data_IF_057762659329
#
_entry.id   IF_057762659329
#
_cell.length_a   1.000
_cell.length_b   1.000
_cell.length_c   1.000
_cell.angle_alpha   90.00
_cell.angle_beta   90.00
_cell.angle_gamma   90.00
#
_symmetry.space_group_name_H-M   'P 1'
#
loop_
_entity.id
_entity.type
_entity.pdbx_description
1 polymer ?
#
# COMPACT_ATOMS: atom_id res chain seq x y z
N UNK A 1 12.20 -0.64 -18.62
CA UNK A 1 10.98 -0.10 -19.01
C UNK A 1 10.40 -1.78 -20.22
N UNK A 2 11.15 -2.66 -21.06
CA UNK A 2 10.13 -3.96 -21.19
C UNK A 2 9.39 -4.07 -20.34
N UNK A 3 10.02 -4.98 -18.84
CA UNK A 3 9.97 -5.49 -18.29
C UNK A 3 7.99 -5.50 -17.76
N UNK A 4 8.10 -4.29 -16.83
CA UNK A 4 6.73 -3.50 -16.10
C UNK A 4 5.56 -3.70 -17.91
N UNK A 5 5.55 -2.85 -18.47
CA UNK A 5 5.00 -3.53 -19.72
C UNK A 5 4.20 -4.50 -20.03
N UNK A 6 4.93 -5.71 -19.74
CA UNK A 6 4.81 -6.93 -19.88
C UNK A 6 3.86 -7.59 -18.83
N UNK A 7 4.37 -7.23 -17.91
CA UNK A 7 3.88 -7.55 -16.77
C UNK A 7 2.23 -7.05 -16.61
N UNK A 8 1.91 -5.94 -16.82
CA UNK A 8 0.36 -4.65 -16.57
C UNK A 8 -0.01 -5.67 -17.98
N UNK A 9 0.38 -5.93 -19.11
CA UNK A 9 -0.31 -6.19 -19.99
C UNK A 9 -0.88 -8.09 -19.96
N UNK A 10 0.07 -8.78 -19.41
CA UNK A 10 -0.25 -10.36 -18.93
C UNK A 10 -1.35 -10.56 -18.14
N UNK A 11 -1.14 -9.64 -16.73
CA UNK A 11 -2.53 -9.43 -15.89
C UNK A 11 -4.05 -8.76 -16.59
N UNK A 12 -3.51 -7.52 -17.56
CA UNK A 12 -4.71 -7.50 -18.26
C UNK A 12 -5.39 -8.29 -18.89
N UNK A 13 -4.65 -9.62 -20.08
CA UNK A 13 -4.78 -10.22 -20.22
C UNK A 13 -5.53 -11.43 -19.61
N UNK A 14 -4.90 -11.36 -18.53
CA UNK A 14 -6.06 -12.97 -17.97
C UNK A 14 -7.26 -12.35 -16.70
N UNK A 15 -7.47 -10.98 -16.51
CA UNK A 15 -8.37 -10.04 -16.72
C UNK A 15 -8.27 -9.60 -15.17
N UNK A 16 -7.07 -9.81 -14.27
CA UNK A 16 -7.00 -9.41 -13.08
C UNK A 16 -6.04 -9.50 -12.21
N UNK A 17 -5.33 -9.15 -11.14
CA UNK A 17 -4.76 -10.37 -10.43
C UNK A 17 -4.87 -11.44 -9.85
N UNK A 18 -6.45 -11.44 -9.25
CA UNK A 18 -6.96 -12.95 -9.15
C UNK A 18 -6.58 -13.99 -9.97
N UNK A 19 -7.52 -13.67 -11.73
CA UNK A 19 -7.36 -14.39 -12.18
C UNK A 19 -5.71 -14.80 -13.13
N UNK A 20 -4.88 -13.48 -12.83
CA UNK A 20 -3.42 -14.17 -13.17
C UNK A 20 -2.95 -15.22 -11.89
N UNK A 21 -3.66 -15.32 -10.79
CA UNK A 21 -2.85 -15.93 -9.51
C UNK A 21 -3.51 -17.50 -10.17
N UNK A 22 -4.94 -17.64 -10.52
CA UNK A 22 -5.26 -18.69 -10.68
C UNK A 22 -4.89 -19.43 -11.92
N UNK A 23 -4.56 -18.79 -13.01
CA UNK A 23 -3.78 -19.14 -14.41
C UNK A 23 -2.42 -19.64 -13.90
N UNK A 24 -1.78 -19.52 -13.02
CA UNK A 24 -0.83 -19.99 -12.69
C UNK A 24 0.67 -18.86 -13.07
N UNK A 25 0.35 -17.46 -13.64
CA UNK A 25 0.66 -16.51 -13.86
C UNK A 25 1.82 -15.61 -13.17
N UNK A 26 0.77 -15.28 -11.88
CA UNK A 26 1.72 -15.11 -10.69
C UNK A 26 2.09 -16.08 -9.54
N UNK A 27 3.13 -16.33 -9.28
CA UNK A 27 3.29 -17.48 -7.99
C UNK A 27 3.83 -17.25 -7.14
N UNK A 28 4.28 -15.84 -6.82
CA UNK A 28 5.04 -15.33 -5.55
C UNK A 28 4.65 -14.30 -5.24
N UNK A 29 4.41 -13.30 -4.15
CA UNK A 29 4.73 -12.07 -3.53
C UNK A 29 3.63 -10.94 -3.46
N UNK A 30 3.92 -10.35 -2.98
CA UNK A 30 2.94 -9.14 -2.47
C UNK A 30 1.30 -9.46 -2.91
N UNK A 31 0.91 -9.23 -3.68
CA UNK A 31 -0.23 -9.18 -4.21
C UNK A 31 -0.56 -10.77 -4.27
N UNK A 32 0.10 -11.88 -4.50
CA UNK A 32 -0.11 -13.38 -4.47
C UNK A 32 -0.98 -13.49 -3.50
N UNK A 33 0.37 -13.09 -2.09
CA UNK A 33 0.28 -13.49 -0.79
C UNK A 33 -1.80 -12.50 -0.30
N UNK A 34 -1.59 -11.51 -0.43
CA UNK A 34 -2.61 -10.62 -0.29
C UNK A 34 -3.73 -11.77 -0.89
N UNK A 35 -4.28 -11.94 -1.87
CA UNK A 35 -5.51 -13.10 -2.94
C UNK A 35 -5.11 -14.46 -2.39
N UNK A 36 -4.40 -14.74 -1.87
CA UNK A 36 -3.70 -16.46 -1.44
C UNK A 36 -4.26 -16.59 0.35
N UNK A 37 -4.47 -15.09 1.08
CA UNK A 37 -4.56 -15.11 2.53
C UNK A 37 -6.05 -14.05 2.64
N UNK A 38 -6.50 -14.20 1.48
CA UNK A 38 -8.06 -13.02 2.05
C UNK A 38 -7.56 -11.86 2.35
N UNK A 39 -6.21 -11.34 2.10
CA UNK A 39 -5.94 -9.78 2.87
C UNK A 39 -6.78 -8.85 1.39
N UNK A 40 -7.86 -7.94 2.11
CA UNK A 40 -8.38 -6.99 1.12
C UNK A 40 -7.82 -6.10 0.55
N UNK A 41 -7.27 -5.35 -0.55
CA UNK A 41 -6.48 -4.82 -1.02
C UNK A 41 -7.51 -3.80 -1.40
N UNK A 42 -6.91 -2.39 -2.06
CA UNK A 42 -6.76 -1.17 -2.75
C UNK A 42 -6.01 -0.54 -3.38
N UNK A 43 -6.47 -0.39 -4.69
CA UNK A 43 -5.42 -0.20 -5.71
C UNK A 43 -6.12 1.63 -6.40
N UNK A 44 -5.67 2.28 -5.73
CA UNK A 44 -6.22 3.92 -6.13
C UNK A 44 -5.50 4.42 -7.10
N UNK A 45 -6.11 4.85 -8.10
CA UNK A 45 -5.11 4.81 -9.56
C UNK A 45 -4.99 6.51 -9.40
N UNK A 46 -3.54 6.43 -10.16
CA UNK A 46 -3.13 8.45 -10.20
C UNK A 46 -2.88 8.82 -11.57
N UNK A 47 -2.86 9.92 -12.25
CA UNK A 47 -2.60 10.61 -13.24
C UNK A 47 -1.12 9.98 -14.07
N UNK A 48 -0.39 9.24 -13.45
CA UNK A 48 1.18 8.75 -13.57
C UNK A 48 0.69 7.18 -14.07
N UNK A 49 -0.45 6.84 -14.02
CA UNK A 49 -0.30 5.02 -14.09
C UNK A 49 -0.26 4.32 -15.93
N UNK A 50 0.46 3.68 -15.87
CA UNK A 50 0.68 3.02 -17.02
C UNK A 50 -0.29 1.53 -17.44
N UNK A 51 -0.98 1.45 -17.71
CA UNK A 51 -2.03 0.61 -18.37
C UNK A 51 -3.34 1.18 -17.70
N UNK A 52 -4.23 1.15 -16.84
CA UNK A 52 -3.63 0.28 -15.65
C UNK A 52 -4.27 -0.71 -15.55
N UNK A 53 -3.64 -1.57 -14.29
CA UNK A 53 -4.59 -3.42 -14.24
C UNK A 53 -5.44 -3.08 -13.95
N UNK A 54 -6.49 -4.07 -14.40
CA UNK A 54 -8.07 -4.58 -14.12
C UNK A 54 -8.46 -3.95 -12.95
N UNK A 55 -7.66 -4.08 -11.83
CA UNK A 55 -8.34 -4.14 -9.95
C UNK A 55 -7.89 -2.28 -9.89
N UNK A 56 -7.38 -1.73 -10.66
CA UNK A 56 -7.08 -0.58 -9.98
C UNK A 56 -8.69 0.37 -10.17
N UNK A 57 -8.76 0.89 -9.10
CA UNK A 57 -9.97 2.02 -8.92
C UNK A 57 -9.35 3.44 -9.25
N UNK A 58 -9.79 3.67 -10.54
CA UNK A 58 -9.35 5.22 -11.53
C UNK A 58 -10.18 6.47 -10.86
N UNK A 59 -11.32 5.99 -10.60
CA UNK A 59 -12.11 6.82 -9.71
C UNK A 59 -11.68 7.23 -8.66
N UNK A 60 -11.28 8.48 -8.12
CA UNK A 60 -10.60 9.00 -6.74
C UNK A 60 -11.56 9.23 -5.68
N UNK A 61 -13.07 9.44 -6.10
CA UNK A 61 -13.50 9.67 -4.77
C UNK A 61 -14.16 8.23 -4.52
N UNK A 62 -14.20 6.89 -5.60
CA UNK A 62 -14.38 5.64 -4.86
C UNK A 62 -13.86 5.02 -4.38
N UNK A 63 -12.07 5.61 -5.15
CA UNK A 63 -10.83 4.71 -4.73
C UNK A 63 -10.64 5.13 -2.77
N UNK A 64 -11.26 6.55 -2.63
CA UNK A 64 -11.12 7.01 -1.44
C UNK A 64 -11.89 6.46 0.00
N UNK A 65 -13.33 6.26 -0.77
CA UNK A 65 -14.40 5.62 0.23
C UNK A 65 -14.25 4.16 0.57
N UNK A 66 -13.41 3.09 -0.72
CA UNK A 66 -13.13 1.62 -0.66
C UNK A 66 -11.92 1.77 0.37
N UNK A 67 -11.33 2.65 0.31
CA UNK A 67 -10.11 3.49 1.30
C UNK A 67 -10.50 3.31 2.94
N UNK A 68 -11.44 3.86 3.20
CA UNK A 68 -12.47 4.45 4.13
C UNK A 68 -13.33 3.13 4.74
N UNK A 69 -13.58 2.25 3.71
CA UNK A 69 -13.96 0.63 4.05
C UNK A 69 -13.68 -0.25 4.93
N UNK A 70 -12.24 0.09 4.50
CA UNK A 70 -11.05 -0.68 5.31
C UNK A 70 -10.16 0.09 6.39
N UNK A 71 -10.94 1.13 6.93
CA UNK A 71 -10.03 1.55 7.83
C UNK A 71 -11.02 1.66 8.98
N UNK A 72 -12.62 1.67 9.22
CA UNK A 72 -12.77 1.82 10.47
C UNK A 72 -12.35 1.23 11.71
N UNK A 73 -11.98 0.08 11.84
CA UNK A 73 -11.56 -1.04 12.62
C UNK A 73 -9.74 -1.14 13.00
N UNK A 74 -9.05 -0.23 12.56
CA UNK A 74 -7.82 -0.09 12.30
C UNK A 74 -7.09 0.23 13.78
N UNK A 75 -6.13 -0.30 14.58
CA UNK A 75 -5.96 0.38 15.55
C UNK A 75 -4.42 0.85 15.29
N UNK A 76 -3.58 0.31 14.38
CA UNK A 76 -2.32 0.65 13.52
C UNK A 76 -2.07 0.08 12.38
N UNK A 77 -1.55 1.87 11.51
CA UNK A 77 -1.43 1.34 10.29
C UNK A 77 0.23 1.97 10.02
N UNK A 78 0.40 1.15 9.29
CA UNK A 78 1.83 1.14 8.66
C UNK A 78 2.35 1.94 7.55
N UNK A 79 2.57 2.27 6.72
CA UNK A 79 2.93 3.20 5.62
C UNK A 79 4.42 3.39 5.03
N UNK A 80 4.83 2.81 3.87
CA UNK A 80 5.77 2.42 3.64
C UNK A 80 6.25 3.24 2.28
N UNK A 81 7.02 4.28 2.57
CA UNK A 81 7.75 4.95 0.87
C UNK A 81 6.66 5.23 -0.08
N UNK A 82 5.42 6.20 0.59
CA UNK A 82 4.49 6.39 -0.23
C UNK A 82 3.92 7.55 0.11
N UNK A 83 4.22 8.82 0.04
CA UNK A 83 3.72 9.90 0.71
C UNK A 83 2.52 10.42 0.48
N UNK A 84 1.62 10.22 -0.93
CA UNK A 84 0.83 10.60 -1.32
C UNK A 84 -0.54 9.69 -0.73
N UNK A 85 -0.13 8.49 -0.72
CA UNK A 85 -1.24 7.44 0.39
C UNK A 85 -0.77 7.99 1.79
N UNK A 86 0.07 8.07 2.03
CA UNK A 86 0.07 7.94 3.79
C UNK A 86 -0.71 9.63 4.16
N UNK A 87 -0.61 10.65 3.36
CA UNK A 87 -1.84 12.14 3.77
C UNK A 87 -3.02 11.01 3.58
N UNK A 88 -3.51 10.87 2.37
CA UNK A 88 -4.65 10.49 1.98
C UNK A 88 -5.46 9.16 2.92
N UNK A 89 -4.38 8.05 3.42
CA UNK A 89 -4.93 7.77 4.71
C UNK A 89 -4.92 8.12 5.74
N UNK A 90 -3.98 9.20 6.23
CA UNK A 90 -4.19 9.87 7.48
C UNK A 90 -5.35 10.40 7.43
N UNK A 91 -5.74 11.33 6.45
CA UNK A 91 -7.25 12.33 6.39
C UNK A 91 -8.24 11.08 6.73
N UNK A 92 -8.38 10.09 6.69
CA UNK A 92 -9.45 9.12 6.97
C UNK A 92 -9.46 8.26 7.65
N UNK A 93 -8.32 8.26 8.69
CA UNK A 93 -8.05 7.18 9.51
C UNK A 93 -8.63 7.59 10.74
N UNK A 94 -9.25 6.99 11.51
CA UNK A 94 -9.60 6.95 13.19
C UNK A 94 -8.90 8.00 14.13
N UNK A 95 -9.32 9.24 14.78
CA UNK A 95 -8.32 9.73 15.31
C UNK A 95 -7.40 9.10 16.82
N UNK A 96 -7.67 7.79 16.91
CA UNK A 96 -6.70 7.04 18.27
C UNK A 96 -6.57 5.98 17.18
N UNK A 97 -5.92 5.96 15.89
CA UNK A 97 -5.43 4.99 15.23
C UNK A 97 -3.75 5.31 15.51
N UNK A 98 -3.02 4.54 15.70
CA UNK A 98 -1.50 4.77 15.76
C UNK A 98 -1.14 4.72 14.15
N UNK A 99 -0.43 5.39 13.58
CA UNK A 99 0.28 5.78 12.31
C UNK A 99 1.72 5.63 12.28
N UNK A 100 2.18 4.69 11.90
CA UNK A 100 4.20 4.38 11.56
C UNK A 100 4.41 4.87 9.84
N UNK A 101 4.81 5.65 9.56
CA UNK A 101 5.45 6.05 8.50
C UNK A 101 6.99 6.17 8.26
N UNK A 102 7.00 5.42 7.02
CA UNK A 102 8.84 4.45 6.82
C UNK A 102 8.63 5.81 5.67
N UNK A 103 9.76 6.73 5.73
CA UNK A 103 10.17 7.15 4.42
C UNK A 103 11.32 7.76 4.37
N UNK A 104 12.27 7.53 3.23
CA UNK A 104 14.11 8.01 3.22
C UNK A 104 14.03 9.42 3.10
N UNK A 105 12.71 9.98 2.75
CA UNK A 105 13.03 11.48 2.79
C UNK A 105 12.38 12.12 3.90
N UNK A 106 13.02 12.85 4.82
CA UNK A 106 12.79 13.84 6.27
C UNK A 106 11.86 14.52 5.36
N UNK A 107 11.95 15.61 4.46
CA UNK A 107 10.77 16.48 4.23
C UNK A 107 9.03 15.66 4.01
N UNK A 108 8.94 14.66 3.14
CA UNK A 108 7.36 14.00 3.39
C UNK A 108 7.30 13.64 4.87
N UNK A 109 8.16 13.52 5.62
CA UNK A 109 7.52 13.30 7.10
C UNK A 109 6.99 14.54 7.97
N UNK A 110 7.47 15.72 7.32
CA UNK A 110 7.34 16.96 7.95
C UNK A 110 5.97 17.44 7.48
N UNK A 111 5.69 16.94 6.01
CA UNK A 111 4.58 17.51 5.42
C UNK A 111 2.91 16.82 6.22
N UNK A 112 3.60 15.41 6.77
CA UNK A 112 2.48 15.05 7.20
C UNK A 112 2.27 15.15 8.92
N UNK A 113 3.41 15.22 9.29
CA UNK A 113 3.42 15.52 11.03
C UNK A 113 2.40 16.98 11.09
N UNK A 114 2.66 18.11 10.08
CA UNK A 114 2.20 19.43 9.98
C UNK A 114 0.56 19.50 9.99
N UNK A 115 -0.01 18.56 9.25
CA UNK A 115 -1.65 17.75 9.28
C UNK A 115 -1.87 17.45 10.25
N UNK A 116 -1.65 17.54 11.58
CA UNK A 116 -2.29 17.27 12.76
C UNK A 116 -2.75 15.68 13.29
N UNK A 117 -2.04 14.94 12.49
CA UNK A 117 -1.73 13.08 12.58
C UNK A 117 -0.84 12.98 13.83
N UNK A 118 -1.31 14.17 15.50
CA UNK A 118 -0.51 13.69 16.39
C UNK A 118 0.06 12.34 16.96
N UNK A 119 -0.40 11.31 16.11
CA UNK A 119 -0.38 10.29 16.52
C UNK A 119 0.73 9.49 16.09
N UNK A 120 1.30 10.00 14.92
CA UNK A 120 1.80 9.66 13.85
C UNK A 120 3.18 9.40 14.48
N UNK A 121 4.30 8.45 14.03
CA UNK A 121 5.45 8.13 14.48
C UNK A 121 6.00 8.09 12.65
N UNK A 122 7.05 8.91 12.37
CA UNK A 122 7.78 8.87 11.68
C UNK A 122 9.43 8.75 11.51
N UNK A 123 9.34 7.82 10.64
CA UNK A 123 11.16 6.67 11.07
C UNK A 123 11.22 7.08 9.68
N UNK A 124 12.92 7.78 9.21
CA UNK A 124 13.48 8.19 8.58
C UNK A 124 14.54 6.92 7.98
N UNK A 125 14.50 6.24 6.88
CA UNK A 125 14.87 5.30 6.74
C UNK A 125 14.70 4.58 5.45
N UNK A 126 15.30 3.61 4.81
CA UNK A 126 15.38 2.59 3.17
C UNK A 126 14.28 2.06 4.21
N UNK A 127 13.41 1.94 3.15
CA UNK A 127 11.97 1.11 3.31
C UNK A 127 12.44 -0.47 2.88
N UNK A 128 13.50 -0.89 2.17
CA UNK A 128 14.11 -2.37 1.94
C UNK A 128 14.47 -2.82 3.27
N UNK A 129 15.51 -2.21 4.03
CA UNK A 129 16.52 -2.24 4.94
C UNK A 129 15.06 -2.57 6.49
N UNK A 130 14.55 -1.22 6.57
CA UNK A 130 13.25 -1.11 7.79
C UNK A 130 12.29 -2.68 7.85
N UNK A 131 11.75 -2.75 6.41
CA UNK A 131 11.35 -4.31 6.53
C UNK A 131 11.71 -5.31 6.67
N UNK A 132 13.09 -5.64 6.27
CA UNK A 132 14.20 -6.67 6.70
C UNK A 132 14.17 -6.52 8.26
N UNK A 133 14.91 -5.73 8.38
CA UNK A 133 14.87 -5.37 10.51
C UNK A 133 13.77 -5.76 11.19
N UNK A 134 12.22 -5.10 10.21
CA UNK A 134 11.08 -5.89 11.07
C UNK A 134 10.57 -7.26 11.19
N UNK A 135 10.89 -7.96 10.06
CA UNK A 135 10.70 -9.44 9.97
C UNK A 135 11.99 -9.74 10.96
N UNK A 136 12.67 -9.29 10.92
CA UNK A 136 14.13 -10.59 11.65
C UNK A 136 13.71 -10.25 13.26
N UNK A 137 13.06 -8.62 13.71
CA UNK A 137 12.57 -8.59 15.15
C UNK A 137 11.47 -9.49 15.40
N UNK A 138 10.58 -9.83 14.35
CA UNK A 138 9.39 -10.32 14.77
C UNK A 138 9.40 -11.94 14.49
N UNK A 139 10.56 -12.89 13.95
CA UNK A 139 10.95 -13.83 14.19
C UNK A 139 11.53 -14.14 15.28
N UNK A 140 12.19 -13.39 15.81
CA UNK A 140 12.87 -13.34 17.45
C UNK A 140 11.57 -13.56 18.43
N UNK A 141 10.61 -12.47 18.48
CA UNK A 141 9.87 -12.78 19.28
C UNK A 141 8.48 -13.60 19.21
N UNK A 142 8.96 -14.44 18.60
CA UNK A 142 7.99 -16.08 18.18
C UNK A 142 8.76 -17.17 18.98
#
# INVERSE_FOLDING_TARGET
HRNHLRAINAVRRAGGIRAAIDAGLLTHGVMHACVTCGVPFVLAGSIRDDGPLPDTITDVVQATDAMRDHLSDVEFALVVASTLHAIATGNILPAATRMVVVDINPASLTKLMDRGSYQTVGVVSDSGLFLRQLVECLEKEC
#
